data_IF_237737031322
#
_entry.id   IF_237737031322
#
_cell.length_a   1.000
_cell.length_b   1.000
_cell.length_c   1.000
_cell.angle_alpha   90.00
_cell.angle_beta   90.00
_cell.angle_gamma   90.00
#
_symmetry.space_group_name_H-M   'P 1'
#
loop_
_entity.id
_entity.type
_entity.pdbx_description
1 polymer ?
#
# COMPACT_ATOMS: atom_id res chain seq x y z
N UNK A 1 -3.37 5.62 -8.68
CA UNK A 1 -2.67 6.13 -7.54
C UNK A 1 -3.21 4.96 -7.22
N UNK A 2 -2.15 3.34 -6.51
CA UNK A 2 -2.71 2.14 -6.21
C UNK A 2 -1.99 2.09 -5.02
N UNK A 3 -2.88 1.69 -4.11
CA UNK A 3 -2.31 1.17 -2.51
C UNK A 3 -2.72 -0.41 -2.32
N UNK A 4 -1.79 -0.76 -1.69
CA UNK A 4 -1.97 -1.98 -1.45
C UNK A 4 -2.58 -2.20 -0.43
N UNK A 5 -2.95 -3.56 -0.20
CA UNK A 5 -3.44 -4.82 1.06
C UNK A 5 -2.63 -4.69 2.47
N UNK A 6 -2.61 -4.93 3.54
CA UNK A 6 -1.91 -5.18 4.46
C UNK A 6 -0.80 -6.43 4.77
N UNK A 7 0.02 -6.10 5.32
CA UNK A 7 1.27 -6.61 4.97
C UNK A 7 1.73 -6.92 3.64
N UNK A 8 1.72 -6.29 2.42
CA UNK A 8 2.10 -6.13 1.32
C UNK A 8 2.98 -4.55 1.36
N UNK A 9 3.42 -4.19 0.05
CA UNK A 9 3.87 -3.34 -0.36
C UNK A 9 3.80 -3.16 -1.68
N UNK A 10 4.65 -1.90 -2.40
CA UNK A 10 4.19 -1.42 -3.51
C UNK A 10 4.72 -2.35 -4.80
N UNK A 11 6.06 -2.85 -4.71
CA UNK A 11 6.49 -4.03 -5.55
C UNK A 11 6.12 -5.21 -5.48
N UNK A 12 5.47 -6.03 -4.53
CA UNK A 12 4.15 -7.00 -4.32
C UNK A 12 3.09 -6.74 -4.75
N UNK A 13 2.81 -5.43 -4.76
CA UNK A 13 1.11 -5.13 -5.49
C UNK A 13 1.37 -4.94 -6.80
N UNK A 14 2.25 -4.39 -7.50
CA UNK A 14 2.48 -3.90 -8.77
C UNK A 14 2.58 -5.56 -9.64
N UNK A 15 3.62 -6.56 -8.65
CA UNK A 15 4.01 -7.69 -9.35
C UNK A 15 2.46 -8.34 -9.62
N UNK A 16 1.69 -8.78 -8.50
CA UNK A 16 0.17 -9.08 -8.28
C UNK A 16 -0.75 -8.71 -9.46
N UNK A 17 -0.47 -7.59 -9.37
CA UNK A 17 -1.54 -6.67 -10.84
C UNK A 17 -0.95 -6.66 -11.98
N UNK A 18 0.04 -6.94 -12.46
CA UNK A 18 0.54 -7.26 -13.94
C UNK A 18 -0.59 -7.43 -14.84
N UNK A 19 -0.91 -8.48 -14.88
CA UNK A 19 -2.09 -8.37 -15.75
C UNK A 19 -2.96 -7.60 -16.25
N UNK A 20 -3.46 -7.24 -15.19
CA UNK A 20 -4.71 -6.34 -14.72
C UNK A 20 -3.80 -4.65 -15.37
N UNK A 21 -2.89 -4.53 -15.02
CA UNK A 21 -1.85 -3.27 -15.43
C UNK A 21 -1.86 -3.49 -17.00
N UNK A 22 -1.99 -4.18 -17.59
CA UNK A 22 -1.77 -4.76 -19.27
C UNK A 22 -2.45 -4.69 -19.65
N UNK A 23 -3.86 -5.10 -19.51
CA UNK A 23 -5.27 -4.72 -19.73
C UNK A 23 -5.42 -3.44 -20.14
N UNK A 24 -5.10 -2.29 -18.86
CA UNK A 24 -5.42 -1.14 -18.98
C UNK A 24 -4.66 -0.17 -19.20
N UNK A 25 -3.17 -0.35 -19.87
CA UNK A 25 -2.30 0.47 -19.76
C UNK A 25 -2.62 1.48 -20.96
N UNK A 26 -3.92 1.68 -21.88
CA UNK A 26 -4.16 2.15 -22.70
C UNK A 26 -5.14 2.97 -22.18
N UNK A 27 -5.79 3.25 -20.80
CA UNK A 27 -6.52 3.89 -20.19
C UNK A 27 -6.13 4.25 -19.24
N UNK A 28 -4.98 3.75 -18.51
CA UNK A 28 -4.50 4.75 -17.19
C UNK A 28 -3.31 4.45 -16.60
N UNK A 29 -2.67 5.75 -16.08
CA UNK A 29 -1.33 5.84 -15.94
C UNK A 29 -1.24 4.62 -14.20
N UNK A 30 -0.41 3.79 -13.93
CA UNK A 30 -0.21 3.22 -12.84
C UNK A 30 0.45 3.61 -11.64
N UNK A 31 0.49 4.39 -10.51
CA UNK A 31 1.71 4.52 -9.49
C UNK A 31 1.74 3.92 -8.41
N UNK A 32 2.02 3.48 -7.84
CA UNK A 32 2.30 2.41 -6.65
C UNK A 32 3.32 3.33 -5.65
N UNK A 33 2.36 2.80 -4.17
CA UNK A 33 2.64 3.51 -2.95
C UNK A 33 2.84 2.53 -2.24
N UNK A 34 4.06 2.61 -1.16
CA UNK A 34 3.87 2.02 0.05
C UNK A 34 3.30 2.27 1.18
N UNK A 35 2.62 1.81 2.17
CA UNK A 35 2.16 2.18 3.12
C UNK A 35 2.96 2.85 4.07
N UNK A 36 3.14 4.16 5.24
CA UNK A 36 3.89 4.34 6.09
C UNK A 36 4.51 3.02 7.13
N UNK A 37 3.66 2.44 7.60
CA UNK A 37 3.88 1.80 8.89
C UNK A 37 4.34 0.71 9.00
N UNK A 38 5.34 -0.15 9.74
CA UNK A 38 5.95 -2.05 9.62
C UNK A 38 4.54 -2.40 10.96
N UNK A 39 3.80 -3.11 10.38
CA UNK A 39 3.01 -4.02 11.53
C UNK A 39 4.16 -4.83 11.97
N UNK A 40 3.31 -5.16 13.11
CA UNK A 40 4.31 -6.37 14.05
C UNK A 40 4.06 -7.26 13.95
N UNK A 41 4.91 -8.31 13.18
CA UNK A 41 4.26 -9.94 12.83
C UNK A 41 3.72 -10.47 14.09
N UNK A 42 3.20 -11.63 14.12
CA UNK A 42 2.67 -12.67 15.53
C UNK A 42 3.72 -13.65 15.35
N UNK A 43 4.00 -14.64 16.21
CA UNK A 43 4.58 -15.77 15.78
C UNK A 43 4.22 -16.79 14.84
N UNK A 44 2.86 -16.83 14.84
CA UNK A 44 1.68 -17.37 13.94
C UNK A 44 1.18 -16.93 12.85
N UNK A 45 1.49 -17.52 11.41
CA UNK A 45 0.89 -17.16 10.31
C UNK A 45 -0.60 -16.21 10.46
N UNK A 46 -0.54 -14.62 10.61
CA UNK A 46 -1.46 -14.44 10.30
C UNK A 46 -2.94 -14.74 9.33
N UNK A 47 -4.37 -15.36 10.00
CA UNK A 47 -4.64 -16.04 9.05
C UNK A 47 -5.59 -14.97 8.08
N UNK A 48 -5.75 -15.82 6.40
CA UNK A 48 -6.21 -15.04 5.58
C UNK A 48 -7.60 -14.34 5.72
N UNK A 49 -8.26 -14.64 7.40
CA UNK A 49 -9.26 -13.81 7.56
C UNK A 49 -8.92 -12.54 8.11
N UNK A 50 -7.63 -12.29 8.48
CA UNK A 50 -7.04 -10.66 9.07
C UNK A 50 -6.82 -9.79 7.80
N UNK A 51 -7.29 -9.73 6.47
CA UNK A 51 -7.35 -9.24 5.39
C UNK A 51 -6.21 -8.93 4.88
N UNK A 52 -5.09 -10.02 5.77
CA UNK A 52 -3.58 -9.93 5.16
C UNK A 52 -3.67 -10.98 3.86
N UNK A 53 -3.18 -11.04 2.94
CA UNK A 53 -2.90 -11.72 1.88
C UNK A 53 -1.90 -12.48 2.69
N UNK A 54 -1.77 -13.71 1.87
CA UNK A 54 -0.52 -14.75 2.32
C UNK A 54 0.57 -14.03 2.23
N UNK A 55 1.68 -14.26 3.12
CA UNK A 55 3.35 -13.66 3.00
C UNK A 55 3.93 -15.35 2.47
N UNK A 56 3.34 -14.76 1.04
CA UNK A 56 4.18 -16.36 0.29
C UNK A 56 5.71 -16.14 0.95
N UNK A 57 6.39 -17.38 0.36
CA UNK A 57 7.73 -17.47 0.34
C UNK A 57 8.60 -16.44 -0.58
N UNK A 58 7.66 -15.41 -0.37
CA UNK A 58 9.11 -14.43 -1.29
C UNK A 58 10.37 -14.25 -0.39
N UNK A 59 11.35 -14.07 -0.81
CA UNK A 59 12.84 -14.22 -0.56
C UNK A 59 12.70 -13.16 0.95
N UNK A 60 13.07 -13.39 2.27
CA UNK A 60 12.86 -12.70 3.22
C UNK A 60 13.19 -10.87 3.49
N UNK A 61 13.72 -10.80 2.30
CA UNK A 61 14.22 -9.50 2.03
C UNK A 61 13.11 -8.50 0.94
N UNK A 62 12.07 -9.32 0.37
CA UNK A 62 11.20 -8.61 -0.51
C UNK A 62 10.19 -8.25 0.67
N UNK A 63 10.42 -9.27 1.43
CA UNK A 63 8.74 -9.22 2.45
C UNK A 63 8.64 -7.98 3.43
N UNK A 64 9.00 -6.85 2.92
CA UNK A 64 8.76 -5.56 3.84
C UNK A 64 7.50 -5.54 3.92
N UNK A 65 7.17 -5.48 4.91
CA UNK A 65 5.51 -5.74 5.00
C UNK A 65 4.80 -4.23 5.47
N UNK A 66 3.75 -3.76 4.90
CA UNK A 66 3.61 -2.48 5.35
C UNK A 66 1.82 -2.43 5.67
N UNK A 67 1.77 -1.42 6.19
CA UNK A 67 0.33 -1.11 7.12
C UNK A 67 -0.66 0.13 7.01
N UNK A 68 -1.93 0.64 6.68
CA UNK A 68 -2.41 1.36 6.36
C UNK A 68 -2.76 2.19 7.51
N UNK A 69 -3.00 1.42 8.73
CA UNK A 69 -3.53 2.24 9.90
C UNK A 69 -3.86 0.45 10.47
N UNK A 70 -3.65 0.51 12.15
CA UNK A 70 -4.11 -0.33 12.82
C UNK A 70 -4.79 -0.46 13.64
N UNK A 71 -5.32 -1.90 13.72
CA UNK A 71 -7.12 -2.25 14.42
C UNK A 71 -7.05 -2.08 16.14
N UNK A 72 -5.59 -2.90 16.66
CA UNK A 72 -5.11 -2.84 17.51
C UNK A 72 -3.89 -2.37 18.00
N UNK A 73 -3.35 -2.18 19.38
CA UNK A 73 -2.33 -1.66 20.34
C UNK A 73 -1.23 -1.82 19.95
N UNK A 74 -1.20 -3.18 19.19
CA UNK A 74 0.10 -4.32 18.66
C UNK A 74 1.11 -3.57 17.21
N UNK A 75 0.42 -2.41 17.22
CA UNK A 75 0.41 -2.28 15.36
C UNK A 75 -0.20 -3.78 14.47
N UNK A 76 -1.31 -4.08 14.93
CA UNK A 76 -1.76 -5.25 14.12
C UNK A 76 -2.84 -4.45 13.43
N UNK A 77 -3.71 -5.18 12.15
CA UNK A 77 -4.80 -5.03 11.41
C UNK A 77 -5.72 -6.21 11.38
N UNK A 78 -6.83 -6.27 11.95
CA UNK A 78 -7.39 -7.20 11.20
C UNK A 78 -8.62 -6.88 10.91
N UNK A 79 -9.25 -7.26 9.77
CA UNK A 79 -10.80 -6.73 9.28
C UNK A 79 -11.72 -7.01 10.22
N UNK A 80 -12.02 -7.72 10.70
CA UNK A 80 -12.72 -8.55 11.68
C UNK A 80 -12.97 -7.82 13.14
N UNK A 81 -12.00 -6.94 13.54
CA UNK A 81 -11.97 -6.26 15.11
C UNK A 81 -12.97 -5.26 14.91
N UNK A 82 -14.21 -5.57 15.34
CA UNK A 82 -14.67 -4.41 15.95
C UNK A 82 -14.08 -3.28 17.34
N UNK A 83 -13.93 -2.35 16.36
CA UNK A 83 -12.96 -1.09 17.78
C UNK A 83 -12.75 0.22 16.64
N UNK A 84 -12.93 1.18 17.75
CA UNK A 84 -12.55 2.71 17.21
C UNK A 84 -10.92 3.03 16.99
N UNK A 85 -10.39 1.87 16.99
CA UNK A 85 -8.81 2.05 17.17
C UNK A 85 -7.97 2.51 15.61
N UNK A 86 -8.19 2.99 15.31
CA UNK A 86 -7.41 3.31 13.81
C UNK A 86 -6.02 4.57 13.81
N UNK A 87 -5.06 3.57 14.91
CA UNK A 87 -3.60 4.24 14.90
C UNK A 87 -2.60 4.30 13.60
N UNK A 88 -2.39 5.26 13.52
CA UNK A 88 -1.77 5.18 12.38
C UNK A 88 -2.26 6.18 10.71
N UNK A 89 -3.84 5.77 11.01
CA UNK A 89 -4.56 6.64 9.85
C UNK A 89 -4.14 8.22 9.45
N UNK A 90 -4.27 9.01 10.32
CA UNK A 90 -4.12 10.23 10.23
C UNK A 90 -2.27 10.50 9.39
N UNK A 91 -1.34 9.59 9.49
CA UNK A 91 -0.65 9.86 9.27
C UNK A 91 -0.40 9.05 7.74
N UNK A 92 -1.24 7.96 7.92
CA UNK A 92 -1.05 7.41 6.25
C UNK A 92 -2.11 8.59 5.20
N UNK A 93 -2.99 9.28 5.77
CA UNK A 93 -3.59 10.39 4.46
C UNK A 93 -2.88 10.85 4.78
N UNK A 94 -2.08 11.60 5.55
CA UNK A 94 -1.00 12.67 5.26
C UNK A 94 -0.35 12.77 4.09
N UNK A 95 0.37 10.89 4.50
CA UNK A 95 1.61 10.20 3.42
C UNK A 95 0.84 10.28 1.99
N UNK A 96 -0.46 9.83 1.78
CA UNK A 96 -1.58 9.73 0.35
C UNK A 96 -1.25 11.06 -0.10
N UNK A 97 -1.56 12.01 0.80
CA UNK A 97 -1.83 13.36 0.23
C UNK A 97 -0.91 13.96 -0.42
N UNK A 98 0.42 14.02 0.58
CA UNK A 98 2.10 14.48 0.21
C UNK A 98 2.52 13.56 -1.34
N UNK A 99 1.97 12.38 -1.15
CA UNK A 99 2.44 11.90 -2.26
C UNK A 99 1.85 11.86 -4.00
N UNK A 100 0.07 11.91 -3.37
CA UNK A 100 -0.30 12.48 -4.63
C UNK A 100 -0.03 14.02 -4.96
N UNK A 101 0.25 15.07 -4.44
CA UNK A 101 0.47 16.57 -4.24
C UNK A 101 2.39 16.13 -5.21
N UNK A 102 2.92 15.70 -4.57
CA UNK A 102 4.40 15.17 -5.56
C UNK A 102 4.33 15.13 -6.71
N UNK A 103 3.46 13.79 -7.18
CA UNK A 103 3.21 13.07 -8.62
C UNK A 103 2.26 13.87 -9.21
N UNK A 104 1.16 14.93 -8.78
CA UNK A 104 0.43 16.27 -9.50
C UNK A 104 1.25 16.78 -10.09
N UNK A 105 2.22 17.14 -9.16
CA UNK A 105 3.53 18.34 -9.47
C UNK A 105 4.37 18.03 -10.75
N UNK A 106 4.88 16.78 -10.45
CA UNK A 106 5.59 15.81 -11.59
C UNK A 106 4.61 15.57 -13.03
N UNK A 107 3.66 15.55 -12.79
CA UNK A 107 2.52 15.48 -14.53
C UNK A 107 2.15 16.90 -14.54
N UNK A 108 2.14 17.96 -13.82
CA UNK A 108 1.76 19.67 -14.49
C UNK A 108 3.20 20.10 -14.61
N UNK A 109 4.52 19.81 -14.13
CA UNK A 109 5.55 20.12 -15.13
C UNK A 109 5.64 18.97 -16.14
N UNK A 110 5.53 18.16 -16.59
CA UNK A 110 5.84 17.51 -17.70
C UNK A 110 4.92 17.68 -18.50
N UNK A 111 4.18 18.18 -18.29
CA UNK A 111 2.81 18.74 -19.43
C UNK A 111 2.69 19.79 -20.09
N UNK A 112 3.69 21.26 -18.55
CA UNK A 112 4.52 22.85 -19.37
C UNK A 112 5.34 22.23 -20.06
N UNK A 113 6.54 21.34 -20.33
CA UNK A 113 7.57 21.57 -20.42
C UNK A 113 7.54 20.84 -22.32
N UNK A 114 6.65 20.05 -22.25
CA UNK A 114 6.09 19.55 -23.50
C UNK A 114 4.96 20.36 -24.74
N UNK A 115 4.82 21.42 -24.09
CA UNK A 115 4.18 22.26 -24.55
C UNK A 115 4.65 23.65 -25.08
N UNK A 116 6.34 23.95 -24.72
CA UNK A 116 6.93 24.69 -25.03
C UNK A 116 7.68 24.37 -26.10
#
# INVERSE_FOLDING_TARGET
LCLHGYRQNEKVFREKTGSFRKALKKYADFVFMSAPHEPVLPPQPCSQNDGGGECEKIDEQRADPRGWWFSRSENHFSSHDVTDLCTGFDESVKAVLDFAAKEACFAFVFSLVLSC
#
